data_IF_898974806196
#
_entry.id   IF_898974806196
#
_cell.length_a   1.000
_cell.length_b   1.000
_cell.length_c   1.000
_cell.angle_alpha   90.00
_cell.angle_beta   90.00
_cell.angle_gamma   90.00
#
_symmetry.space_group_name_H-M   'P 1'
#
loop_
_entity.id
_entity.type
_entity.pdbx_description
1 polymer ?
#
# COMPACT_ATOMS: atom_id res chain seq x y z
N UNK A 1 -22.16 -3.44 -4.87
CA UNK A 1 -21.53 -2.90 -3.66
C UNK A 1 -20.03 -2.79 -4.59
N UNK A 2 -19.23 -1.62 -3.80
CA UNK A 2 -18.09 -1.04 -4.89
C UNK A 2 -17.19 -1.74 -4.28
N UNK A 3 -17.01 -2.69 -4.85
CA UNK A 3 -15.47 -3.31 -4.52
C UNK A 3 -13.99 -2.39 -3.66
N UNK A 4 -13.85 -1.79 -2.51
CA UNK A 4 -12.35 -0.97 -1.99
C UNK A 4 -11.50 -1.73 -2.81
N UNK A 5 -11.08 -1.33 -3.57
CA UNK A 5 -9.65 -2.01 -3.80
C UNK A 5 -8.49 -1.03 -3.77
N UNK A 6 -7.76 -1.25 -2.54
CA UNK A 6 -6.16 -0.45 -2.08
C UNK A 6 -5.52 -0.94 -3.52
N UNK A 7 -4.33 -0.20 -3.81
CA UNK A 7 -3.16 -0.06 -4.46
C UNK A 7 -2.01 -0.05 -3.26
N UNK A 8 -0.72 -0.68 -3.73
CA UNK A 8 0.20 -0.93 -2.55
C UNK A 8 1.04 -0.43 -3.43
N UNK A 9 1.84 0.53 -2.72
CA UNK A 9 2.84 1.26 -3.56
C UNK A 9 4.20 0.81 -2.22
N UNK A 10 5.58 0.44 -3.25
CA UNK A 10 7.33 0.64 -2.47
C UNK A 10 7.79 2.02 -2.66
N UNK A 11 7.24 2.32 -1.44
CA UNK A 11 7.59 4.05 -1.64
C UNK A 11 9.60 4.10 -1.48
N UNK A 12 10.82 4.23 -2.75
CA UNK A 12 11.79 4.03 -2.67
C UNK A 12 12.52 4.59 -2.25
N UNK A 13 12.04 6.65 -2.49
CA UNK A 13 12.98 7.14 -1.72
C UNK A 13 12.53 7.37 0.01
N UNK A 14 11.79 6.82 0.37
CA UNK A 14 11.25 6.66 2.10
C UNK A 14 11.62 5.50 2.62
N UNK A 15 11.83 4.55 2.00
CA UNK A 15 11.50 3.17 2.00
C UNK A 15 10.08 2.29 2.74
N UNK A 16 9.77 1.16 2.89
CA UNK A 16 8.45 0.91 3.09
C UNK A 16 7.76 0.33 1.72
N UNK A 17 6.41 0.68 2.53
CA UNK A 17 5.23 -0.19 1.67
C UNK A 17 3.98 1.06 1.98
N UNK A 18 3.41 1.59 0.98
CA UNK A 18 1.98 2.03 1.36
C UNK A 18 0.63 1.87 0.47
N UNK A 19 -0.23 2.09 1.03
CA UNK A 19 -1.35 1.86 0.64
C UNK A 19 -2.16 3.00 -0.07
N UNK A 20 -2.65 2.79 -0.92
CA UNK A 20 -3.71 4.11 -1.65
C UNK A 20 -5.44 3.55 -1.83
N UNK A 21 -5.92 4.15 -1.70
CA UNK A 21 -7.80 3.52 -1.87
C UNK A 21 -8.64 4.88 -2.55
N UNK A 22 -8.66 4.81 -3.61
CA UNK A 22 -9.57 5.82 -4.16
C UNK A 22 -8.32 7.01 -4.85
N UNK A 23 -7.05 6.86 -4.80
CA UNK A 23 -5.97 7.92 -4.74
C UNK A 23 -5.33 8.83 -3.77
N UNK A 24 -6.03 8.44 -2.68
CA UNK A 24 -5.83 9.17 -1.16
C UNK A 24 -4.85 7.68 -0.47
N UNK A 25 -3.52 8.24 0.01
CA UNK A 25 -2.91 7.52 1.08
C UNK A 25 -3.71 6.84 2.23
N UNK A 26 -3.83 5.83 2.67
CA UNK A 26 -4.74 5.19 3.80
C UNK A 26 -3.29 5.18 5.16
N UNK A 27 -4.20 5.51 5.73
CA UNK A 27 -3.74 5.60 7.84
C UNK A 27 -4.35 4.48 8.29
N UNK A 28 -3.84 3.73 8.78
CA UNK A 28 -4.54 2.42 9.31
C UNK A 28 -3.81 2.14 10.35
N UNK A 29 -4.54 2.05 12.14
CA UNK A 29 -3.85 2.94 13.59
C UNK A 29 -2.73 3.95 13.44
N UNK A 30 -2.86 4.95 12.60
CA UNK A 30 -2.20 5.96 12.73
C UNK A 30 -0.84 5.20 12.19
N UNK A 31 -0.92 4.10 11.38
CA UNK A 31 0.56 4.09 10.07
C UNK A 31 -0.25 4.17 8.51
N UNK A 32 0.64 5.11 7.68
CA UNK A 32 0.92 5.29 6.71
C UNK A 32 1.51 4.69 5.66
N UNK A 33 2.98 3.79 6.50
CA UNK A 33 4.06 3.35 5.78
C UNK A 33 4.28 2.12 6.75
N UNK A 34 4.67 1.25 6.05
CA UNK A 34 4.75 -0.25 6.58
C UNK A 34 6.48 -0.89 5.90
N UNK A 35 6.99 -1.54 6.67
CA UNK A 35 8.47 -1.74 6.70
C UNK A 35 8.30 -2.91 5.43
N UNK A 36 7.32 -3.60 5.21
CA UNK A 36 7.57 -4.86 4.07
C UNK A 36 5.82 -4.88 3.57
N UNK A 37 5.91 -5.69 2.40
CA UNK A 37 4.52 -6.03 1.81
C UNK A 37 3.64 -6.50 3.02
N UNK A 38 4.10 -7.37 3.00
CA UNK A 38 3.51 -8.52 4.03
C UNK A 38 2.50 -7.78 5.14
N UNK A 39 2.84 -6.70 5.90
CA UNK A 39 3.19 -6.24 6.85
C UNK A 39 1.41 -4.85 6.18
N UNK A 40 1.63 -4.33 5.26
CA UNK A 40 0.84 -3.63 4.54
C UNK A 40 -0.66 -4.54 4.53
N UNK A 41 0.31 -5.35 3.51
CA UNK A 41 -1.15 -6.48 3.25
C UNK A 41 -1.95 -6.85 3.94
N UNK A 42 -1.68 -7.13 5.49
CA UNK A 42 -2.30 -7.83 6.59
C UNK A 42 -3.05 -6.66 7.00
N UNK A 43 -2.72 -5.11 7.34
CA UNK A 43 -3.66 -4.51 7.93
C UNK A 43 -4.65 -4.01 6.43
N UNK A 44 -4.57 -4.24 6.06
CA UNK A 44 -5.54 -3.25 4.61
C UNK A 44 -6.55 -4.71 4.49
N UNK A 45 -5.82 -6.02 4.55
CA UNK A 45 -7.12 -7.61 4.64
C UNK A 45 -7.87 -6.91 5.91
N UNK A 46 -7.19 -6.87 7.05
CA UNK A 46 -8.25 -6.63 8.28
C UNK A 46 -9.16 -5.66 8.44
N UNK A 47 -8.91 -4.65 7.47
CA UNK A 47 -10.31 -3.72 7.29
C UNK A 47 -11.23 -4.02 5.84
N UNK A 48 -10.87 -5.17 5.59
CA UNK A 48 -11.82 -5.56 4.72
C UNK A 48 -11.64 -5.31 2.98
N UNK A 49 -10.37 -4.56 2.77
CA UNK A 49 -10.07 -3.88 1.71
C UNK A 49 -9.49 -5.15 0.95
N UNK A 50 -9.72 -5.26 0.01
CA UNK A 50 -8.88 -5.94 -0.94
C UNK A 50 -7.99 -4.93 -1.76
N UNK A 51 -7.05 -5.79 -1.96
CA UNK A 51 -5.88 -5.09 -2.55
C UNK A 51 -5.80 -5.22 -4.08
N UNK A 52 -4.97 -5.05 -5.26
CA UNK A 52 -4.96 -4.76 -6.02
C UNK A 52 -3.48 -5.57 -6.66
N UNK A 53 -3.57 -6.50 -6.97
CA UNK A 53 -2.24 -8.08 -7.20
C UNK A 53 -1.09 -7.04 -7.88
N UNK A 54 -1.05 -6.06 -7.59
CA UNK A 54 0.34 -5.57 -8.25
C UNK A 54 0.73 -4.36 -7.68
N UNK A 55 2.01 -4.48 -7.35
CA UNK A 55 2.62 -3.17 -6.71
C UNK A 55 3.10 -2.20 -7.08
N UNK A 56 2.87 -0.65 -7.35
CA UNK A 56 3.76 0.52 -7.79
C UNK A 56 5.05 0.26 -7.14
N UNK A 57 5.90 0.22 -7.66
CA UNK A 57 7.56 0.26 -7.66
C UNK A 57 7.91 2.11 -7.68
N UNK A 58 8.27 2.76 -6.88
CA UNK A 58 8.95 4.08 -7.21
C UNK A 58 10.11 4.20 -7.03
N UNK A 59 11.18 2.94 -7.03
CA UNK A 59 12.16 2.83 -6.45
C UNK A 59 13.17 3.72 -7.89
N UNK A 60 13.99 4.62 -8.09
CA UNK A 60 14.58 4.70 -9.07
C UNK A 60 15.17 3.60 -9.97
N UNK A 61 14.82 3.43 -11.21
CA UNK A 61 15.68 2.49 -12.10
C UNK A 61 17.08 2.99 -12.23
N UNK A 62 17.96 2.89 -11.36
CA UNK A 62 19.07 3.69 -12.01
C UNK A 62 19.83 2.93 -12.62
N UNK A 63 19.86 3.24 -14.23
CA UNK A 63 20.69 2.37 -15.09
C UNK A 63 22.16 2.34 -15.01
#
# INVERSE_FOLDING_TARGET
>A
MTTRIARIVCMGKLGGYAALLGGALLEIDGHMLWPSLDAVMADVQRLGIETAGAVIDTRSVTG
#
